data_IF_846208561059
#
_entry.id   IF_846208561059
#
_cell.length_a   1.000
_cell.length_b   1.000
_cell.length_c   1.000
_cell.angle_alpha   90.00
_cell.angle_beta   90.00
_cell.angle_gamma   90.00
#
_symmetry.space_group_name_H-M   'P 1'
#
loop_
_entity.id
_entity.type
_entity.pdbx_description
1 polymer ?
#
# COMPACT_ATOMS: atom_id res chain seq x y z
N UNK A 1 -53.86 -35.57 42.43
CA UNK A 1 -53.35 -35.43 41.22
C UNK A 1 -54.00 -34.26 40.83
N UNK A 2 -53.48 -33.14 40.00
CA UNK A 2 -52.13 -33.36 39.46
C UNK A 2 -51.33 -31.79 39.43
N UNK A 3 -49.89 -32.59 40.00
CA UNK A 3 -48.53 -32.37 39.71
C UNK A 3 -48.68 -32.08 38.17
N UNK A 4 -48.25 -31.10 37.02
CA UNK A 4 -46.46 -30.28 37.19
C UNK A 4 -46.81 -29.40 36.11
N UNK A 5 -46.54 -28.37 36.73
CA UNK A 5 -46.20 -27.06 35.59
C UNK A 5 -44.74 -27.27 34.65
N UNK A 6 -44.52 -27.34 34.12
CA UNK A 6 -43.12 -27.84 32.96
C UNK A 6 -42.88 -26.38 33.31
N UNK A 7 -41.52 -26.24 33.93
CA UNK A 7 -40.43 -25.67 34.27
C UNK A 7 -40.15 -25.72 32.76
N UNK A 8 -40.48 -23.98 32.23
CA UNK A 8 -39.52 -23.12 31.13
C UNK A 8 -38.13 -23.38 31.19
N UNK A 9 -37.65 -24.22 30.59
CA UNK A 9 -36.01 -24.64 30.45
C UNK A 9 -35.65 -22.90 29.99
N UNK A 10 -34.88 -22.56 30.46
CA UNK A 10 -34.44 -21.05 29.92
C UNK A 10 -33.18 -21.46 29.01
N UNK A 11 -33.14 -21.04 28.24
CA UNK A 11 -32.57 -21.50 26.86
C UNK A 11 -31.14 -20.54 27.42
N UNK A 12 -29.86 -21.12 27.33
CA UNK A 12 -28.70 -20.36 27.71
C UNK A 12 -28.23 -19.31 27.36
N UNK A 13 -28.62 -18.10 27.82
CA UNK A 13 -28.08 -17.00 27.18
C UNK A 13 -26.87 -17.47 26.88
N UNK A 14 -26.47 -17.51 25.36
CA UNK A 14 -24.93 -17.47 24.78
C UNK A 14 -24.41 -15.93 25.33
N UNK A 15 -23.69 -15.96 26.15
CA UNK A 15 -22.93 -14.57 26.11
C UNK A 15 -22.19 -14.32 25.23
N UNK A 16 -23.13 -13.32 24.38
CA UNK A 16 -22.45 -12.38 23.24
C UNK A 16 -21.38 -11.50 23.31
N UNK A 17 -19.97 -12.54 23.35
CA UNK A 17 -19.03 -11.45 23.31
C UNK A 17 -18.77 -10.77 21.61
N UNK A 18 -18.62 -9.47 21.87
CA UNK A 18 -18.29 -8.91 20.50
C UNK A 18 -16.67 -9.09 20.17
N UNK A 19 -15.59 -9.51 20.57
CA UNK A 19 -14.58 -10.30 20.76
C UNK A 19 -14.42 -10.96 19.66
N UNK A 20 -15.54 -12.40 20.18
CA UNK A 20 -15.58 -13.44 19.27
C UNK A 20 -16.54 -13.05 18.37
N UNK A 21 -17.21 -12.28 17.75
CA UNK A 21 -18.11 -12.34 16.78
C UNK A 21 -16.99 -11.81 15.72
N UNK A 22 -16.36 -10.57 16.20
CA UNK A 22 -15.33 -10.21 15.13
C UNK A 22 -14.23 -11.15 14.36
N UNK A 23 -13.48 -12.02 15.55
CA UNK A 23 -12.66 -12.98 15.53
C UNK A 23 -13.16 -14.26 14.56
N UNK A 24 -14.41 -14.67 14.30
CA UNK A 24 -15.01 -15.19 13.65
C UNK A 24 -15.48 -14.73 12.47
N UNK A 25 -15.56 -13.82 11.93
CA UNK A 25 -15.73 -13.06 10.81
C UNK A 25 -14.72 -12.63 10.18
N UNK A 26 -13.63 -12.89 10.67
CA UNK A 26 -11.98 -12.27 10.29
C UNK A 26 -12.28 -13.60 10.00
N UNK A 27 -11.92 -14.51 10.57
CA UNK A 27 -11.76 -16.21 9.90
C UNK A 27 -12.35 -16.90 9.18
N UNK A 28 -13.22 -16.25 8.67
CA UNK A 28 -14.49 -16.54 8.04
C UNK A 28 -13.90 -15.87 6.46
N UNK A 29 -13.73 -14.43 6.62
CA UNK A 29 -13.09 -13.87 5.35
C UNK A 29 -11.67 -14.26 4.72
N UNK A 30 -10.87 -15.19 5.51
CA UNK A 30 -9.64 -15.50 5.80
C UNK A 30 -9.90 -17.08 4.74
N UNK A 31 -10.58 -17.91 4.93
CA UNK A 31 -10.95 -18.97 4.05
C UNK A 31 -12.01 -18.65 3.11
N UNK A 32 -12.57 -17.85 2.99
CA UNK A 32 -13.04 -17.58 1.92
C UNK A 32 -12.34 -17.03 0.72
N UNK A 33 -12.89 -18.08 -0.75
CA UNK A 33 -12.36 -17.70 -1.83
C UNK A 33 -11.87 -16.40 -2.25
N UNK A 34 -10.98 -15.50 -2.32
CA UNK A 34 -10.69 -14.18 -2.67
C UNK A 34 -10.99 -14.16 -4.06
N UNK A 35 -12.39 -13.83 -4.28
CA UNK A 35 -13.15 -13.56 -5.78
C UNK A 35 -14.04 -12.40 -5.02
N UNK A 36 -14.56 -11.55 -5.85
CA UNK A 36 -15.42 -10.46 -5.38
C UNK A 36 -16.61 -11.03 -5.25
N UNK A 37 -17.17 -11.84 -6.06
CA UNK A 37 -18.22 -12.64 -6.04
C UNK A 37 -18.91 -13.19 -4.21
N UNK A 38 -17.90 -14.14 -4.15
CA UNK A 38 -17.11 -14.78 -2.87
C UNK A 38 -17.45 -13.65 -1.37
N UNK A 39 -16.58 -13.11 -1.62
CA UNK A 39 -16.40 -11.80 -0.06
C UNK A 39 -17.24 -10.98 -0.02
N UNK A 40 -17.68 -10.22 -1.59
CA UNK A 40 -18.89 -8.98 -1.65
C UNK A 40 -19.80 -8.91 -0.26
N UNK A 41 -20.58 -10.21 -0.29
CA UNK A 41 -21.89 -10.31 0.39
C UNK A 41 -21.20 -10.19 2.13
N UNK A 42 -20.28 -11.12 2.42
CA UNK A 42 -19.87 -11.07 3.59
C UNK A 42 -18.79 -9.35 3.99
N UNK A 43 -18.10 -9.34 3.29
CA UNK A 43 -17.98 -7.69 3.51
C UNK A 43 -19.05 -6.89 3.69
N UNK A 44 -19.61 -6.32 2.85
CA UNK A 44 -21.09 -5.66 2.91
C UNK A 44 -21.58 -6.05 4.43
N UNK A 45 -22.18 -7.28 4.31
CA UNK A 45 -22.63 -7.56 6.42
C UNK A 45 -21.41 -7.06 7.53
N UNK A 46 -20.57 -6.72 7.13
CA UNK A 46 -19.26 -6.71 8.22
C UNK A 46 -19.62 -5.29 8.44
N UNK A 47 -19.28 -4.28 7.23
CA UNK A 47 -19.63 -2.78 7.36
C UNK A 47 -21.18 -2.75 8.20
N UNK A 48 -22.41 -2.95 7.70
CA UNK A 48 -23.17 -3.16 8.20
C UNK A 48 -23.05 -3.21 9.81
N UNK A 49 -22.97 -4.46 10.54
CA UNK A 49 -22.57 -5.38 11.77
C UNK A 49 -21.90 -4.47 12.66
N UNK A 50 -20.68 -3.99 12.34
CA UNK A 50 -19.43 -3.04 12.98
C UNK A 50 -20.22 -1.66 13.45
N UNK A 51 -20.50 -1.08 12.04
CA UNK A 51 -21.59 -0.21 12.36
C UNK A 51 -22.98 -0.18 13.36
N UNK A 52 -23.64 -1.52 13.33
CA UNK A 52 -24.36 -1.32 14.29
C UNK A 52 -24.09 -1.95 15.67
N UNK A 53 -22.87 -2.42 15.85
CA UNK A 53 -22.07 -2.56 17.03
C UNK A 53 -21.32 -1.13 17.49
N UNK A 54 -21.54 -0.20 17.15
CA UNK A 54 -20.85 1.12 17.66
C UNK A 54 -19.37 0.70 17.66
N UNK A 55 -18.66 -0.14 16.82
CA UNK A 55 -17.16 -0.38 16.40
C UNK A 55 -16.62 0.75 15.35
N UNK A 56 -16.38 2.42 15.77
CA UNK A 56 -15.80 2.64 14.29
C UNK A 56 -14.86 2.00 13.76
N UNK A 57 -13.63 2.07 14.60
CA UNK A 57 -12.46 1.50 14.03
C UNK A 57 -12.56 0.64 12.74
N UNK A 58 -13.49 -0.12 13.52
CA UNK A 58 -13.65 -2.14 12.35
C UNK A 58 -14.77 -1.50 11.52
N UNK A 59 -15.25 -0.62 11.68
CA UNK A 59 -16.26 -0.11 10.20
C UNK A 59 -15.38 0.53 9.42
N UNK A 60 -14.54 1.05 9.82
CA UNK A 60 -13.37 2.08 8.74
C UNK A 60 -12.32 0.92 7.89
N UNK A 61 -12.37 -0.39 8.94
CA UNK A 61 -11.20 -1.41 8.43
C UNK A 61 -11.93 -2.52 7.38
N UNK A 62 -13.02 -2.08 7.62
CA UNK A 62 -14.01 -3.48 6.68
C UNK A 62 -14.29 -2.34 5.64
N UNK A 63 -14.41 -1.24 5.55
CA UNK A 63 -14.49 -0.54 4.56
C UNK A 63 -13.40 -0.56 3.67
N UNK A 64 -12.26 -0.07 4.00
CA UNK A 64 -10.91 -0.22 3.80
C UNK A 64 -10.73 -1.61 2.59
N UNK A 65 -10.94 -2.84 3.21
CA UNK A 65 -10.80 -4.07 3.01
C UNK A 65 -11.99 -4.19 1.75
N UNK A 66 -13.00 -3.85 1.98
CA UNK A 66 -13.84 -3.81 1.14
C UNK A 66 -13.52 -3.02 -0.42
N UNK A 67 -12.74 -1.73 -0.40
CA UNK A 67 -12.56 -0.62 -1.39
C UNK A 67 -10.97 -1.54 -1.99
N UNK A 68 -10.25 -2.46 -1.32
CA UNK A 68 -9.06 -3.24 -1.65
C UNK A 68 -9.68 -4.39 -2.73
N UNK A 69 -10.46 -5.12 -2.39
CA UNK A 69 -11.42 -6.20 -2.65
C UNK A 69 -12.20 -5.48 -4.24
N UNK A 70 -12.63 -4.40 -4.06
CA UNK A 70 -13.32 -3.84 -5.38
C UNK A 70 -12.40 -3.36 -6.15
N UNK A 71 -10.98 -2.79 -6.00
CA UNK A 71 -9.71 -2.24 -6.66
C UNK A 71 -9.56 -3.87 -7.11
N UNK A 72 -8.97 -4.52 -7.05
CA UNK A 72 -8.66 -5.83 -7.09
C UNK A 72 -9.42 -5.91 -8.00
N UNK A 73 -10.39 -5.78 -8.18
CA UNK A 73 -11.70 -6.41 -9.60
C UNK A 73 -11.67 -5.66 -10.72
N UNK A 74 -10.73 -4.30 -10.70
CA UNK A 74 -11.19 -3.24 -11.38
C UNK A 74 -12.41 -2.49 -11.28
N UNK A 75 -13.02 -2.31 -10.42
CA UNK A 75 -13.94 -1.49 -10.10
C UNK A 75 -14.00 -0.07 -9.14
N UNK A 76 -12.69 0.62 -9.85
CA UNK A 76 -11.82 1.91 -9.23
C UNK A 76 -12.94 2.56 -8.46
N UNK A 77 -14.01 3.14 -9.49
CA UNK A 77 -14.94 4.18 -9.15
C UNK A 77 -15.43 3.58 -7.41
N UNK A 78 -16.22 2.57 -7.17
CA UNK A 78 -16.71 2.18 -6.53
C UNK A 78 -15.92 1.72 -5.25
N UNK A 79 -14.54 1.25 -5.61
CA UNK A 79 -13.93 1.41 -4.34
C UNK A 79 -13.47 2.54 -3.73
N UNK A 80 -12.94 3.54 -4.59
CA UNK A 80 -12.85 5.34 -4.40
C UNK A 80 -13.88 5.64 -3.41
N UNK A 81 -15.11 5.44 -3.93
CA UNK A 81 -16.67 5.45 -2.74
C UNK A 81 -16.55 4.91 -1.26
N UNK A 82 -16.14 3.55 -1.38
CA UNK A 82 -16.05 2.33 -0.52
C UNK A 82 -15.06 3.02 0.97
N UNK A 83 -13.07 3.76 0.18
CA UNK A 83 -12.29 4.36 0.65
C UNK A 83 -13.00 5.67 1.12
N UNK A 84 -13.79 6.28 0.76
CA UNK A 84 -14.39 7.63 1.37
C UNK A 84 -15.42 7.44 2.46
N UNK A 85 -16.22 6.09 2.24
CA UNK A 85 -17.11 5.71 3.86
C UNK A 85 -16.39 5.25 4.76
N UNK A 86 -15.45 4.56 4.38
CA UNK A 86 -14.40 4.51 6.15
C UNK A 86 -14.30 5.75 6.36
N UNK A 87 -13.94 6.98 6.07
CA UNK A 87 -13.56 7.74 6.81
C UNK A 87 -15.19 8.70 7.06
N UNK A 88 -15.72 8.69 6.67
CA UNK A 88 -16.71 8.89 7.22
C UNK A 88 -17.45 8.33 8.24
N UNK A 89 -17.64 6.82 8.22
CA UNK A 89 -18.18 6.04 9.45
C UNK A 89 -17.23 5.76 10.26
N UNK A 90 -15.81 5.91 10.41
CA UNK A 90 -15.31 5.99 10.96
C UNK A 90 -14.87 7.04 12.15
N UNK A 91 -15.73 7.62 12.29
CA UNK A 91 -15.83 8.67 13.73
C UNK A 91 -14.67 8.98 14.35
N UNK A 92 -13.59 10.15 14.26
CA UNK A 92 -12.55 10.39 14.78
C UNK A 92 -11.61 9.28 15.32
N UNK A 93 -11.80 7.64 14.93
CA UNK A 93 -10.86 6.61 14.55
C UNK A 93 -9.31 7.26 13.89
N UNK A 94 -8.59 7.04 14.22
CA UNK A 94 -7.22 7.27 13.58
C UNK A 94 -7.19 6.26 12.46
N UNK A 95 -7.24 7.34 11.41
CA UNK A 95 -6.99 6.94 9.78
C UNK A 95 -6.06 5.88 9.77
N UNK A 96 -6.47 4.78 9.23
CA UNK A 96 -5.57 3.95 9.02
C UNK A 96 -4.74 3.81 8.14
N UNK A 97 -3.01 4.30 8.21
CA UNK A 97 -2.13 4.33 6.71
C UNK A 97 -2.37 3.78 5.58
N UNK A 98 -3.48 2.47 5.60
CA UNK A 98 -3.74 2.10 4.20
C UNK A 98 -4.85 3.29 3.95
N UNK A 99 -5.38 4.05 4.17
CA UNK A 99 -6.28 4.73 3.75
C UNK A 99 -5.98 5.21 2.44
N UNK A 100 -4.98 6.06 3.06
CA UNK A 100 -3.75 7.07 2.09
C UNK A 100 -3.09 6.78 0.65
N UNK A 101 -2.80 5.57 1.39
CA UNK A 101 -1.63 4.68 0.45
C UNK A 101 -3.01 4.27 -0.80
N UNK A 102 -4.08 3.34 -0.58
CA UNK A 102 -5.33 3.04 -1.21
C UNK A 102 -6.32 4.40 -2.17
N UNK A 103 -6.08 5.29 -1.52
CA UNK A 103 -6.90 6.22 -2.12
C UNK A 103 -5.69 7.43 -3.22
N UNK A 104 -4.67 7.34 -2.75
CA UNK A 104 -3.50 7.72 -3.74
C UNK A 104 -3.12 7.01 -4.94
N UNK A 105 -3.44 5.40 -4.62
CA UNK A 105 -2.90 4.93 -5.80
C UNK A 105 -4.33 4.57 -7.01
N UNK A 106 -5.93 4.84 -6.52
CA UNK A 106 -7.22 4.84 -7.21
C UNK A 106 -7.52 5.93 -7.49
N UNK A 107 -7.32 6.89 -7.14
CA UNK A 107 -6.95 8.41 -7.91
C UNK A 107 -5.92 7.74 -9.37
N UNK A 108 -5.05 7.52 -9.15
CA UNK A 108 -4.03 7.14 -10.21
C UNK A 108 -4.63 5.98 -10.63
N UNK A 109 -5.47 4.68 -10.68
CA UNK A 109 -5.69 3.62 -11.38
C UNK A 109 -7.17 4.53 -12.36
N UNK A 110 -7.42 5.48 -11.89
CA UNK A 110 -8.70 5.96 -12.54
C UNK A 110 -8.63 6.66 -13.43
N UNK A 111 -6.75 7.27 -13.91
CA UNK A 111 -6.52 8.00 -14.93
C UNK A 111 -6.01 9.78 -14.40
N UNK A 112 -6.70 9.62 -13.09
CA UNK A 112 -6.45 11.53 -12.72
C UNK A 112 -5.08 11.67 -11.94
N UNK A 113 -3.90 10.82 -12.34
CA UNK A 113 -2.87 11.06 -12.28
C UNK A 113 -2.52 12.60 -11.43
N UNK A 114 -2.80 13.26 -12.02
CA UNK A 114 -2.46 14.85 -11.38
C UNK A 114 -2.88 15.01 -9.98
N UNK A 115 -4.77 14.68 -10.02
CA UNK A 115 -4.98 14.36 -8.69
C UNK A 115 -4.16 13.18 -7.52
N UNK A 116 -3.89 12.28 -7.80
CA UNK A 116 -2.72 11.41 -7.19
C UNK A 116 -1.65 12.07 -7.21
N UNK A 117 -1.09 12.78 -7.38
CA UNK A 117 0.12 13.23 -7.56
C UNK A 117 -0.42 14.12 -6.22
N UNK A 118 -1.13 15.47 -6.44
CA UNK A 118 -1.35 16.50 -5.26
C UNK A 118 -1.82 15.79 -3.88
N UNK A 119 -2.97 14.91 -4.05
CA UNK A 119 -3.20 13.91 -3.03
C UNK A 119 -1.99 13.72 -1.98
N UNK A 120 -1.53 12.96 -2.90
CA UNK A 120 0.25 12.75 -2.12
C UNK A 120 1.20 13.32 -1.64
N UNK A 121 1.12 15.11 -2.46
CA UNK A 121 1.94 15.26 -1.55
C UNK A 121 1.49 16.01 -0.19
N UNK A 122 -0.15 16.43 -0.35
CA UNK A 122 -0.86 17.01 0.58
C UNK A 122 -0.31 16.56 1.91
N UNK A 123 -0.26 14.31 1.82
CA UNK A 123 0.05 13.72 2.51
C UNK A 123 1.35 13.43 3.12
N UNK A 124 2.57 14.18 2.15
CA UNK A 124 3.20 13.92 3.33
C UNK A 124 3.75 15.20 3.63
N UNK A 125 3.23 16.28 3.51
CA UNK A 125 3.46 17.62 3.99
C UNK A 125 3.26 17.74 5.54
N UNK A 126 1.77 16.33 6.10
CA UNK A 126 0.78 16.47 7.07
C UNK A 126 2.08 15.66 8.10
N UNK A 127 2.70 16.54 9.00
CA UNK A 127 3.19 15.82 10.13
C UNK A 127 2.38 14.85 10.83
N UNK A 128 0.91 14.56 10.64
CA UNK A 128 -0.08 13.99 11.66
C UNK A 128 -0.08 12.48 10.94
N UNK A 129 0.44 12.54 9.77
CA UNK A 129 0.57 11.26 8.69
C UNK A 129 1.77 10.85 9.42
N UNK A 130 2.02 9.45 9.80
CA UNK A 130 2.99 8.72 9.92
C UNK A 130 4.51 8.50 9.28
N UNK A 131 5.27 8.45 9.63
CA UNK A 131 6.28 8.79 8.46
C UNK A 131 6.39 7.60 7.55
N UNK A 132 6.44 6.33 7.57
CA UNK A 132 6.31 5.06 7.22
C UNK A 132 5.51 5.67 5.52
N UNK A 133 3.85 5.82 6.43
CA UNK A 133 3.33 6.47 5.02
C UNK A 133 3.54 7.07 4.44
N UNK A 134 4.11 8.17 4.58
CA UNK A 134 4.42 9.57 4.10
C UNK A 134 6.01 9.30 3.20
N UNK A 135 6.90 7.95 3.61
CA UNK A 135 7.91 7.56 2.81
C UNK A 135 7.28 6.78 1.53
N UNK A 136 6.30 5.95 2.25
CA UNK A 136 5.95 5.08 0.52
C UNK A 136 4.92 6.23 -0.34
N UNK A 137 3.75 7.08 0.31
CA UNK A 137 3.16 8.12 -0.59
C UNK A 137 4.23 9.18 -1.41
N UNK A 138 5.60 9.32 -1.18
CA UNK A 138 6.84 9.98 -1.37
C UNK A 138 7.74 8.70 -2.59
N UNK A 139 7.10 7.85 -2.25
CA UNK A 139 8.00 6.85 -3.64
C UNK A 139 7.14 6.44 -4.43
N UNK A 140 5.55 6.70 -4.08
CA UNK A 140 4.39 6.37 -5.20
C UNK A 140 4.52 7.97 -6.13
N UNK A 141 4.31 9.18 -5.43
CA UNK A 141 4.72 10.06 -6.35
C UNK A 141 5.66 10.32 -7.35
N UNK A 142 7.17 9.69 -6.86
CA UNK A 142 7.96 9.57 -7.48
C UNK A 142 8.06 8.79 -8.97
N UNK A 143 7.28 8.12 -8.58
CA UNK A 143 7.02 6.76 -9.69
C UNK A 143 6.10 6.81 -11.00
N UNK A 144 5.52 7.69 -10.24
CA UNK A 144 3.97 8.03 -11.04
C UNK A 144 4.46 9.83 -11.74
N UNK A 145 5.25 10.70 -11.27
CA UNK A 145 6.10 11.32 -11.76
C UNK A 145 6.97 11.16 -13.05
N UNK A 146 7.40 9.98 -13.23
CA UNK A 146 8.25 8.88 -14.11
C UNK A 146 7.99 8.80 -15.02
N UNK A 147 6.80 8.31 -14.68
CA UNK A 147 6.02 7.42 -15.97
C UNK A 147 4.92 8.77 -16.62
N UNK A 148 5.24 9.87 -15.63
CA UNK A 148 4.44 11.02 -16.99
C UNK A 148 5.56 12.25 -17.45
N UNK A 149 6.52 11.75 -17.34
CA UNK A 149 7.63 12.22 -18.44
C UNK A 149 8.32 13.50 -17.83
N UNK A 150 8.50 14.10 -16.91
CA UNK A 150 9.23 15.04 -16.67
C UNK A 150 10.24 15.44 -15.65
N UNK A 151 10.65 14.70 -15.40
CA UNK A 151 12.04 14.79 -14.07
C UNK A 151 13.28 14.63 -14.85
N UNK A 152 14.55 15.19 -14.31
CA UNK A 152 15.84 14.93 -14.40
C UNK A 152 16.28 13.53 -13.61
N UNK A 153 17.00 13.00 -14.19
CA UNK A 153 17.83 11.52 -13.44
C UNK A 153 17.82 12.62 -11.84
N UNK A 154 18.89 13.37 -11.34
CA UNK A 154 18.93 13.92 -10.21
C UNK A 154 18.20 14.19 -9.37
N UNK A 155 16.78 15.12 -10.05
CA UNK A 155 15.57 15.01 -8.56
C UNK A 155 14.85 13.79 -8.73
N UNK A 156 14.91 12.52 -9.50
CA UNK A 156 14.45 11.83 -9.45
C UNK A 156 15.05 10.66 -8.49
N UNK A 157 16.55 10.89 -7.89
CA UNK A 157 17.73 10.27 -7.18
C UNK A 157 17.29 11.09 -5.73
N UNK A 158 16.89 12.28 -5.74
CA UNK A 158 16.50 13.12 -4.82
C UNK A 158 15.27 12.85 -4.26
N UNK A 159 14.43 12.45 -4.63
CA UNK A 159 13.12 12.22 -4.75
C UNK A 159 13.00 10.73 -3.95
N UNK A 160 13.94 9.80 -4.00
CA UNK A 160 13.77 8.64 -3.47
C UNK A 160 14.38 9.08 -2.34
N UNK A 161 15.73 9.84 -2.32
CA UNK A 161 16.42 9.64 -1.18
C UNK A 161 15.77 10.43 -0.17
N UNK A 162 14.97 11.80 -0.35
CA UNK A 162 13.73 12.20 0.27
C UNK A 162 13.16 11.41 0.82
N UNK A 163 12.48 10.10 0.44
CA UNK A 163 11.68 9.30 1.12
C UNK A 163 11.85 8.51 1.89
N UNK A 164 13.72 7.83 1.96
CA UNK A 164 13.97 6.93 2.58
C UNK A 164 14.75 8.54 4.39
N UNK A 165 15.06 9.46 3.93
CA UNK A 165 14.78 10.47 4.69
C UNK A 165 13.54 10.21 5.85
N UNK A 166 12.66 10.22 5.31
CA UNK A 166 11.61 10.07 6.46
C UNK A 166 11.17 8.69 7.10
N UNK A 167 11.33 7.68 5.88
CA UNK A 167 11.42 6.24 6.93
C UNK A 167 12.16 5.60 5.82
N UNK A 168 13.22 4.83 6.11
CA UNK A 168 13.82 3.72 5.95
C UNK A 168 12.96 2.34 5.30
N UNK A 169 12.56 2.44 4.28
CA UNK A 169 11.18 1.58 3.80
C UNK A 169 12.57 0.28 2.73
N UNK A 170 11.51 -0.71 3.03
CA UNK A 170 12.78 -1.67 1.97
C UNK A 170 12.27 -1.08 0.45
N UNK A 171 10.83 -1.24 0.39
CA UNK A 171 10.19 -0.57 -0.95
C UNK A 171 11.08 0.56 -1.39
N UNK A 172 10.84 1.50 -0.56
CA UNK A 172 11.92 2.59 -1.38
C UNK A 172 13.17 2.45 -1.45
N UNK A 173 14.19 1.59 -1.27
CA UNK A 173 15.65 1.09 -0.93
C UNK A 173 15.04 0.37 -2.59
N UNK A 174 14.48 -0.46 -2.47
CA UNK A 174 14.33 -1.48 -3.87
C UNK A 174 13.41 -0.72 -5.01
N UNK A 175 12.91 0.44 -4.52
CA UNK A 175 12.87 1.38 -6.00
C UNK A 175 14.02 2.38 -6.73
N UNK A 176 14.91 2.80 -5.30
CA UNK A 176 15.57 3.43 -5.78
C UNK A 176 17.16 2.57 -6.39
N UNK A 177 16.71 1.07 -6.45
CA UNK A 177 17.61 0.30 -6.90
C UNK A 177 17.36 -0.04 -8.02
N UNK A 178 16.10 -0.09 -8.87
CA UNK A 178 15.74 -0.58 -9.71
C UNK A 178 15.36 0.97 -10.76
N UNK A 179 15.53 1.82 -10.31
CA UNK A 179 15.91 3.34 -11.07
C UNK A 179 17.36 2.98 -11.36
N UNK A 180 18.43 3.00 -10.52
CA UNK A 180 19.87 2.87 -10.76
C UNK A 180 19.96 1.92 -11.78
N UNK A 181 19.38 0.58 -11.76
CA UNK A 181 19.94 -0.35 -12.98
C UNK A 181 18.59 0.03 -13.93
N UNK A 182 17.69 0.78 -14.14
CA UNK A 182 17.07 1.50 -15.63
C UNK A 182 17.94 2.32 -16.08
N UNK A 183 18.94 3.47 -15.13
CA UNK A 183 19.87 4.30 -15.68
C UNK A 183 21.01 3.62 -16.28
N UNK A 184 21.34 2.74 -15.68
CA UNK A 184 22.62 1.77 -15.97
C UNK A 184 22.10 1.26 -17.42
N UNK A 185 20.89 0.54 -17.77
CA UNK A 185 20.72 -0.23 -18.80
C UNK A 185 20.80 1.02 -19.48
N UNK A 186 20.45 2.12 -19.79
CA UNK A 186 20.17 3.03 -21.04
C UNK A 186 21.28 4.05 -21.06
N UNK A 187 22.08 4.06 -20.21
CA UNK A 187 23.43 4.39 -20.22
C UNK A 187 24.37 3.06 -21.00
N UNK A 188 24.56 1.73 -21.05
CA UNK A 188 24.79 1.06 -21.54
C UNK A 188 24.72 0.57 -22.81
N UNK A 189 23.69 0.91 -23.18
CA UNK A 189 22.95 0.77 -24.09
C UNK A 189 23.54 1.94 -25.26
N UNK A 190 23.59 3.22 -24.59
CA UNK A 190 24.19 4.15 -25.51
C UNK A 190 25.54 4.29 -25.98
N UNK A 191 26.05 4.23 -24.72
CA UNK A 191 27.97 3.75 -24.68
C UNK A 191 27.85 2.54 -26.07
N UNK A 192 26.71 1.46 -26.21
CA UNK A 192 27.46 0.36 -26.92
C UNK A 192 27.39 1.07 -28.52
N UNK A 193 26.65 1.90 -28.49
CA UNK A 193 26.26 2.13 -30.06
C UNK A 193 27.36 3.29 -30.90
N UNK A 194 27.67 3.94 -29.49
CA UNK A 194 28.93 4.94 -29.65
C UNK A 194 30.12 4.20 -30.03
N UNK A 195 30.57 3.27 -29.56
CA UNK A 195 31.60 2.61 -29.31
C UNK A 195 32.01 2.19 -30.99
N UNK A 196 31.37 1.82 -31.67
CA UNK A 196 31.49 1.54 -32.98
C UNK A 196 31.58 2.72 -33.44
N UNK A 197 32.44 4.16 -33.09
CA UNK A 197 33.03 4.93 -33.71
C UNK A 197 33.50 6.06 -32.99
N UNK A 198 34.96 5.42 -32.98
CA UNK A 198 36.20 6.22 -32.09
C UNK A 198 35.92 6.42 -30.92
N UNK A 199 37.17 6.01 -29.69
CA UNK A 199 37.42 5.94 -28.36
C UNK A 199 37.50 7.31 -28.19
N UNK A 200 36.49 8.05 -27.34
CA UNK A 200 37.08 9.98 -27.09
C UNK A 200 37.12 9.78 -25.58
N UNK A 201 37.89 10.74 -24.84
CA UNK A 201 37.83 10.78 -23.45
C UNK A 201 36.15 11.29 -22.61
N UNK A 202 35.48 11.41 -23.40
CA UNK A 202 34.33 11.32 -22.84
C UNK A 202 33.53 9.87 -22.50
N UNK A 203 33.74 8.83 -23.86
CA UNK A 203 33.18 7.40 -23.33
C UNK A 203 34.25 7.18 -22.12
N UNK A 204 35.02 7.58 -21.27
CA UNK A 204 35.97 6.87 -20.60
C UNK A 204 34.91 7.66 -18.84
N UNK A 205 35.01 8.51 -19.23
CA UNK A 205 33.65 9.45 -18.23
C UNK A 205 32.43 8.80 -18.19
N UNK A 206 32.02 8.44 -19.25
CA UNK A 206 31.02 7.93 -19.40
C UNK A 206 30.72 6.19 -18.64
N UNK A 207 31.67 5.99 -18.88
CA UNK A 207 31.87 4.32 -18.17
C UNK A 207 32.02 4.29 -16.76
N UNK A 208 33.03 5.39 -16.25
CA UNK A 208 33.36 5.70 -14.86
C UNK A 208 31.21 5.71 -14.42
N UNK A 209 30.59 6.89 -14.90
CA UNK A 209 29.33 6.77 -14.04
C UNK A 209 28.57 5.30 -14.65
N UNK A 210 28.50 4.62 -15.42
CA UNK A 210 27.78 3.59 -15.35
C UNK A 210 28.37 2.84 -13.97
N UNK A 211 29.69 2.74 -14.44
CA UNK A 211 30.44 1.97 -13.14
C UNK A 211 29.80 2.29 -11.95
N UNK A 212 29.39 3.63 -11.54
CA UNK A 212 28.96 3.91 -10.36
C UNK A 212 27.20 3.58 -10.14
N UNK A 213 26.27 3.91 -11.17
CA UNK A 213 25.40 3.24 -10.96
C UNK A 213 25.02 2.12 -10.92
N UNK A 214 25.95 1.46 -11.44
CA UNK A 214 25.51 -0.31 -11.16
C UNK A 214 26.04 -0.84 -9.67
N UNK A 215 27.50 0.35 -8.85
CA UNK A 215 27.34 0.06 -7.58
C UNK A 215 26.58 0.28 -6.58
N UNK A 216 25.59 1.47 -6.99
CA UNK A 216 24.51 2.15 -6.10
C UNK A 216 23.36 1.30 -6.32
N UNK A 217 22.87 0.60 -7.77
CA UNK A 217 22.02 -0.17 -7.86
C UNK A 217 22.11 -1.41 -6.19
N UNK A 218 23.24 -1.83 -6.49
CA UNK A 218 23.79 -3.51 -5.95
C UNK A 218 23.70 -2.95 -4.20
N UNK A 219 24.52 -2.00 -3.81
CA UNK A 219 23.82 -1.37 -2.60
C UNK A 219 22.58 -1.20 -2.04
N UNK A 220 21.70 -0.35 -2.53
CA UNK A 220 20.44 -0.54 -2.35
C UNK A 220 19.63 -1.51 -2.40
N UNK A 221 19.84 -2.77 -3.33
CA UNK A 221 19.14 -3.84 -3.34
C UNK A 221 19.66 -5.23 -2.21
N UNK A 222 20.73 -4.56 -1.77
CA UNK A 222 21.65 -5.21 0.02
C UNK A 222 20.63 -4.70 0.73
N UNK A 223 20.52 -3.39 1.08
CA UNK A 223 19.88 -2.25 2.35
C UNK A 223 18.13 -3.57 1.86
N UNK A 224 17.72 -3.27 0.99
CA UNK A 224 16.59 -3.55 0.42
C UNK A 224 16.01 -4.99 0.98
N UNK A 225 17.04 -5.96 0.28
CA UNK A 225 16.99 -7.43 1.10
C UNK A 225 17.20 -7.55 2.99
N UNK A 226 18.20 -6.70 3.25
CA UNK A 226 18.73 -6.85 4.72
C UNK A 226 17.29 -6.43 5.78
N UNK A 227 16.51 -5.54 5.23
CA UNK A 227 15.19 -4.97 5.56
C UNK A 227 14.23 -5.86 5.40
N UNK A 228 13.52 -6.30 4.10
CA UNK A 228 12.58 -6.63 4.02
C UNK A 228 12.69 -8.45 4.52
N UNK A 229 13.93 -9.24 4.75
CA UNK A 229 13.91 -9.70 5.73
C UNK A 229 13.68 -9.71 6.98
N UNK A 230 13.85 -8.43 7.70
CA UNK A 230 13.63 -8.22 8.94
C UNK A 230 11.54 -8.14 9.04
N UNK A 231 11.08 -7.59 7.78
CA UNK A 231 9.38 -7.25 7.94
C UNK A 231 8.70 -8.86 8.00
N UNK A 232 9.07 -9.67 6.99
CA UNK A 232 8.64 -11.12 7.07
C UNK A 232 9.31 -11.73 8.07
N UNK A 233 10.08 -11.28 9.33
CA UNK A 233 10.21 -12.24 10.55
C UNK A 233 9.45 -11.51 11.38
N UNK A 234 9.06 -9.94 11.37
CA UNK A 234 8.18 -9.78 12.71
C UNK A 234 6.46 -9.46 12.08
N UNK A 235 6.38 -10.03 11.01
CA UNK A 235 5.04 -10.07 10.54
C UNK A 235 4.85 -12.07 10.36
N UNK A 236 4.54 -12.65 11.92
CA UNK A 236 3.68 -13.72 12.14
C UNK A 236 3.26 -13.91 10.46
N UNK A 237 3.42 -15.26 9.69
CA UNK A 237 2.62 -15.53 8.63
C UNK A 237 1.10 -15.36 8.88
N UNK A 238 0.46 -14.37 8.33
CA UNK A 238 -1.33 -14.59 8.59
C UNK A 238 -1.18 -15.51 6.77
N UNK A 239 -1.12 -16.54 7.22
CA UNK A 239 -1.39 -17.87 6.31
C UNK A 239 -2.58 -18.03 6.26
#
# INVERSE_FOLDING_TARGET
>A
MLETREEGKKMPTVEFRVDNLVRVLTMRMEVTEPTLEAREPIMSLHCVLYKTLNLPEKVADAWLQYAQLLKDAGLYEAAWRAARQAVIEGEDAVLSPDYYRLSAQLLYDMGNSRQAIEFAQGRVDDSKVPAEVRSELKVLMTNWSLETGSQSTNDVIASYKAALGLYESDDAYYYLALFYDKVYITCAESLSARVSVEHTSADHEMVQLISTYALHAVQQYGLALTRGSARSRSRSPVC
#
